data_IF_690936819194
#
_entry.id   IF_690936819194
#
_cell.length_a   1.000
_cell.length_b   1.000
_cell.length_c   1.000
_cell.angle_alpha   90.00
_cell.angle_beta   90.00
_cell.angle_gamma   90.00
#
_symmetry.space_group_name_H-M   'P 1'
#
loop_
_entity.id
_entity.type
_entity.pdbx_description
1 polymer ?
#
# COMPACT_ATOMS: atom_id res chain seq x y z
N UNK A 1 -6.89 -6.55 -3.28
CA UNK A 1 -6.13 -7.52 -4.39
C UNK A 1 -4.55 -6.65 -3.61
N UNK A 2 -4.50 -7.24 -2.65
CA UNK A 2 -2.51 -7.46 -2.77
C UNK A 2 -2.15 -8.43 -2.08
N UNK A 3 -2.40 -9.29 -2.57
CA UNK A 3 -1.51 -10.98 -2.37
C UNK A 3 -0.75 -11.14 -1.58
N UNK A 4 0.53 -10.00 -1.89
CA UNK A 4 1.70 -9.77 -1.37
C UNK A 4 1.17 -9.11 0.28
N UNK A 5 0.40 -8.19 0.69
CA UNK A 5 0.18 -7.88 1.69
C UNK A 5 -0.45 -9.07 2.75
N UNK A 6 -1.77 -9.75 2.08
CA UNK A 6 -1.53 -10.73 3.47
C UNK A 6 -1.08 -11.99 3.27
N UNK A 7 -0.07 -11.81 2.21
CA UNK A 7 0.86 -13.12 2.37
C UNK A 7 2.08 -12.88 3.05
N UNK A 8 2.49 -11.25 3.48
CA UNK A 8 3.28 -10.84 4.51
C UNK A 8 2.99 -10.78 6.09
N UNK A 9 1.06 -10.85 6.14
CA UNK A 9 0.82 -10.96 7.51
C UNK A 9 0.67 -12.45 7.80
N UNK A 10 0.42 -13.17 7.09
CA UNK A 10 0.71 -14.76 7.38
C UNK A 10 1.93 -15.19 7.79
N UNK A 11 3.08 -14.50 6.93
CA UNK A 11 4.30 -14.75 6.97
C UNK A 11 5.44 -13.32 7.19
N UNK A 12 5.86 -13.30 8.82
CA UNK A 12 5.88 -12.06 9.07
C UNK A 12 7.61 -11.96 8.68
N UNK A 13 8.62 -13.15 8.64
CA UNK A 13 9.95 -13.45 8.13
C UNK A 13 9.85 -12.61 6.71
N UNK A 14 8.75 -12.95 5.70
CA UNK A 14 8.67 -12.81 4.36
C UNK A 14 8.84 -11.51 4.07
N UNK A 15 8.84 -10.25 5.48
CA UNK A 15 8.59 -9.15 4.90
C UNK A 15 10.14 -8.64 4.36
N UNK A 16 10.96 -9.31 4.73
CA UNK A 16 12.80 -8.58 4.61
C UNK A 16 12.98 -9.41 3.77
N UNK A 17 12.33 -10.20 2.78
CA UNK A 17 12.63 -10.66 1.61
C UNK A 17 11.90 -10.61 0.52
N UNK A 18 10.90 -9.93 1.06
CA UNK A 18 9.78 -9.19 -0.35
C UNK A 18 10.29 -7.97 -0.26
N UNK A 19 10.33 -7.26 0.92
CA UNK A 19 10.12 -5.72 0.94
C UNK A 19 11.78 -4.90 1.03
N UNK A 20 12.46 -5.66 2.20
CA UNK A 20 13.80 -5.40 2.20
C UNK A 20 13.56 -4.51 3.67
N UNK A 21 12.57 -4.93 4.27
CA UNK A 21 11.73 -4.03 5.60
C UNK A 21 11.65 -5.09 6.25
N UNK A 22 12.42 -5.28 7.87
CA UNK A 22 11.47 -6.44 9.03
C UNK A 22 9.85 -5.78 8.89
N UNK A 23 9.19 -6.66 9.48
CA UNK A 23 7.93 -7.07 9.92
C UNK A 23 7.43 -5.21 10.51
N UNK A 24 8.03 -4.84 11.58
CA UNK A 24 8.00 -3.96 12.94
C UNK A 24 8.33 -2.76 12.09
N UNK A 25 9.14 -2.61 11.30
CA UNK A 25 9.50 -1.77 10.71
C UNK A 25 8.46 -1.03 9.20
N UNK A 26 7.89 -2.55 8.63
CA UNK A 26 6.63 -2.17 7.83
C UNK A 26 5.62 -1.76 8.30
N UNK A 27 5.15 -2.55 10.01
CA UNK A 27 4.18 -1.37 10.67
C UNK A 27 4.25 -0.12 10.51
N UNK A 28 5.29 0.42 11.50
CA UNK A 28 5.63 1.51 11.79
C UNK A 28 5.47 2.40 10.70
N UNK A 29 5.83 1.97 9.23
CA UNK A 29 5.98 2.54 8.48
C UNK A 29 4.77 2.92 7.52
N UNK A 30 3.64 2.02 7.55
CA UNK A 30 2.30 2.04 6.67
C UNK A 30 1.58 2.87 7.81
N UNK A 31 1.90 2.74 9.30
CA UNK A 31 1.08 3.69 10.16
C UNK A 31 1.21 5.41 9.72
N UNK A 32 2.80 5.70 10.02
CA UNK A 32 3.29 7.25 9.04
C UNK A 32 2.44 7.56 8.63
N UNK A 33 2.78 6.44 7.36
CA UNK A 33 2.29 6.59 5.83
C UNK A 33 0.76 7.05 5.79
N UNK A 34 0.45 6.22 6.52
CA UNK A 34 -1.60 6.59 6.24
C UNK A 34 -1.69 7.81 7.01
N UNK A 35 -1.01 8.21 8.15
CA UNK A 35 -1.26 9.48 9.01
C UNK A 35 -0.92 10.39 7.87
N UNK A 36 0.35 10.86 7.61
CA UNK A 36 0.51 11.59 6.52
C UNK A 36 -0.41 11.87 5.38
N UNK A 37 -0.70 10.70 4.72
CA UNK A 37 -1.97 10.90 3.82
C UNK A 37 -3.06 11.47 4.01
N UNK A 38 -3.59 10.87 5.55
CA UNK A 38 -5.12 11.55 5.54
C UNK A 38 -4.11 13.17 6.37
N UNK A 39 -3.69 13.41 6.63
CA UNK A 39 -3.38 15.16 7.15
C UNK A 39 -2.96 15.39 5.63
N UNK A 40 -2.54 15.12 4.60
CA UNK A 40 -2.05 16.25 3.41
C UNK A 40 -3.45 16.05 2.16
N UNK A 41 -4.92 14.93 2.60
CA UNK A 41 -6.20 14.88 2.45
C UNK A 41 -6.73 15.83 2.75
N UNK A 42 -6.60 16.41 4.34
CA UNK A 42 -7.43 17.16 5.20
C UNK A 42 -6.77 18.75 4.67
N UNK A 43 -5.22 18.88 4.78
CA UNK A 43 -5.10 20.17 4.05
C UNK A 43 -5.45 20.42 2.82
N UNK A 44 -5.51 19.49 2.18
CA UNK A 44 -6.18 20.01 0.52
C UNK A 44 -7.62 20.28 0.45
N UNK A 45 -8.56 19.24 1.59
CA UNK A 45 -9.69 19.56 1.32
C UNK A 45 -10.07 21.07 2.27
N UNK A 46 -9.05 21.28 3.48
CA UNK A 46 -9.20 22.64 3.89
C UNK A 46 -8.68 23.57 3.14
N UNK A 47 -7.99 23.71 2.02
CA UNK A 47 -7.51 24.52 0.73
C UNK A 47 -8.40 24.59 -0.36
N UNK A 48 -9.60 23.84 -0.45
CA UNK A 48 -10.42 24.08 -1.79
C UNK A 48 -11.43 24.91 -1.34
N UNK A 49 -11.88 25.76 -2.24
CA UNK A 49 -12.41 27.05 -2.33
C UNK A 49 -13.52 25.95 -3.46
N UNK A 50 -14.66 25.41 -2.75
CA UNK A 50 -15.68 24.89 -3.94
C UNK A 50 -17.00 25.39 -3.67
N UNK A 51 -17.93 25.69 -5.25
CA UNK A 51 -19.32 26.35 -5.58
C UNK A 51 -20.03 25.14 -4.96
N UNK A 52 -19.52 23.71 -5.23
CA UNK A 52 -20.79 22.85 -5.26
C UNK A 52 -19.73 21.34 -4.31
N UNK A 53 -20.37 20.73 -3.74
CA UNK A 53 -20.09 19.37 -3.52
C UNK A 53 -19.62 18.32 -3.88
N UNK A 54 -18.44 18.22 -3.51
CA UNK A 54 -17.74 17.11 -4.79
C UNK A 54 -17.77 15.84 -4.68
N UNK A 55 -18.27 15.86 -5.98
CA UNK A 55 -18.92 14.11 -6.59
C UNK A 55 -18.40 13.53 -8.13
N UNK A 56 -17.58 13.89 -8.89
CA UNK A 56 -17.41 13.53 -9.96
C UNK A 56 -15.99 12.42 -9.76
N UNK A 57 -15.50 12.09 -8.82
CA UNK A 57 -14.37 11.45 -8.64
C UNK A 57 -14.67 9.46 -8.96
N UNK A 58 -14.32 8.94 -9.74
CA UNK A 58 -13.99 7.72 -9.84
C UNK A 58 -13.47 7.16 -8.04
N UNK A 59 -13.96 6.32 -7.05
CA UNK A 59 -12.87 5.98 -6.07
C UNK A 59 -11.69 5.31 -6.69
N UNK A 60 -10.94 5.21 -5.75
CA UNK A 60 -9.89 4.44 -5.56
C UNK A 60 -10.09 2.53 -5.39
N UNK A 61 -9.51 1.86 -6.40
CA UNK A 61 -9.83 0.57 -6.42
C UNK A 61 -8.78 -0.48 -5.21
N UNK A 62 -8.05 0.71 -5.10
CA UNK A 62 -6.89 -0.07 -3.47
C UNK A 62 -6.96 0.99 -2.79
N UNK A 63 -7.36 -0.03 -1.58
CA UNK A 63 -6.87 0.92 0.06
C UNK A 63 -5.48 1.55 0.06
N UNK A 64 -5.48 2.69 1.45
CA UNK A 64 -4.02 3.23 1.23
C UNK A 64 -2.72 1.93 1.73
N UNK A 65 -3.14 1.23 1.97
CA UNK A 65 -2.50 0.52 2.63
C UNK A 65 -1.49 -0.71 1.21
N UNK A 66 -2.49 -1.02 0.75
CA UNK A 66 -2.39 -2.16 -0.61
C UNK A 66 -1.62 -1.14 -1.63
N UNK A 67 -1.93 -0.10 -1.59
CA UNK A 67 -0.93 0.87 -2.37
C UNK A 67 0.47 1.30 -1.76
N UNK A 68 0.43 1.31 -1.11
CA UNK A 68 2.14 1.52 -0.03
C UNK A 68 2.41 0.12 -0.16
N UNK A 69 2.16 -0.65 -0.51
CA UNK A 69 2.55 -2.11 -0.42
C UNK A 69 3.02 -2.44 -1.88
N UNK A 70 2.10 -2.18 -2.87
CA UNK A 70 2.57 -1.92 -3.96
C UNK A 70 3.61 -1.32 -4.57
N UNK A 71 3.51 -0.54 -4.19
CA UNK A 71 4.78 0.85 -4.25
C UNK A 71 6.20 0.54 -3.94
N UNK A 72 6.00 0.36 -2.86
CA UNK A 72 7.65 -1.02 -1.89
C UNK A 72 7.86 -2.06 -2.65
N UNK A 73 6.86 -2.74 -3.15
CA UNK A 73 7.36 -4.27 -4.26
C UNK A 73 7.41 -4.04 -5.97
N UNK A 74 7.10 -2.50 -6.18
CA UNK A 74 7.48 -1.84 -7.62
C UNK A 74 9.02 -1.55 -7.55
N UNK A 75 8.72 -0.61 -5.95
CA UNK A 75 10.18 0.02 -6.16
C UNK A 75 11.61 -0.99 -5.57
N UNK A 76 11.17 -2.10 -5.33
CA UNK A 76 12.19 -3.18 -5.10
C UNK A 76 13.09 -3.91 -6.14
N UNK A 77 12.02 -3.86 -6.89
CA UNK A 77 12.04 -4.44 -8.70
C UNK A 77 12.98 -5.90 -8.36
N UNK A 78 12.56 -6.59 -7.21
CA UNK A 78 12.94 -8.21 -7.40
C UNK A 78 12.07 -8.84 -8.32
N UNK A 79 11.96 -9.09 -8.69
CA UNK A 79 11.41 -10.20 -9.70
C UNK A 79 11.40 -11.51 -9.34
N UNK A 80 11.32 -11.99 -7.94
CA UNK A 80 11.52 -13.21 -7.57
C UNK A 80 10.30 -14.34 -7.94
N UNK A 81 10.88 -15.25 -8.46
CA UNK A 81 9.83 -16.42 -8.60
C UNK A 81 8.67 -16.71 -7.26
N UNK A 82 9.06 -16.40 -6.72
CA UNK A 82 7.91 -16.24 -5.23
C UNK A 82 6.42 -14.78 -5.56
N UNK A 83 7.15 -13.97 -5.91
CA UNK A 83 6.36 -13.12 -6.23
C UNK A 83 5.61 -13.66 -7.30
N UNK A 84 5.67 -14.26 -8.51
CA UNK A 84 5.26 -14.91 -9.60
C UNK A 84 4.42 -16.17 -9.01
N UNK A 85 5.36 -16.94 -8.21
CA UNK A 85 4.04 -17.84 -7.38
C UNK A 85 3.15 -17.14 -6.63
N UNK A 86 2.83 -16.00 -5.80
CA UNK A 86 2.20 -15.45 -5.61
C UNK A 86 1.12 -14.81 -6.22
N UNK A 87 1.38 -14.54 -7.59
CA UNK A 87 0.26 -13.96 -8.57
C UNK A 87 -0.67 -15.28 -8.87
N UNK A 88 0.42 -16.35 -9.56
CA UNK A 88 0.14 -17.29 -10.15
C UNK A 88 -0.84 -18.56 -9.28
N UNK A 89 -0.82 -19.03 -8.33
CA UNK A 89 -1.01 -19.72 -7.11
C UNK A 89 -2.64 -19.49 -6.89
N UNK A 90 -3.62 -18.60 -7.99
CA UNK A 90 -4.98 -18.42 -8.27
C UNK A 90 -5.24 -18.86 -9.58
N UNK A 91 -4.67 -19.64 -10.77
CA UNK A 91 -5.56 -19.96 -11.74
C UNK A 91 -5.85 -21.59 -11.09
#
# INVERSE_FOLDING_TARGET
MSTVLEYIEKNPHEAQRLLGLKYEQLKQLLEKAIELYNYKLEVAESKKVRIIRGGGGRKTKLSPPEQIILTLTYLRHLTTFQLLGIQEARQ
#
